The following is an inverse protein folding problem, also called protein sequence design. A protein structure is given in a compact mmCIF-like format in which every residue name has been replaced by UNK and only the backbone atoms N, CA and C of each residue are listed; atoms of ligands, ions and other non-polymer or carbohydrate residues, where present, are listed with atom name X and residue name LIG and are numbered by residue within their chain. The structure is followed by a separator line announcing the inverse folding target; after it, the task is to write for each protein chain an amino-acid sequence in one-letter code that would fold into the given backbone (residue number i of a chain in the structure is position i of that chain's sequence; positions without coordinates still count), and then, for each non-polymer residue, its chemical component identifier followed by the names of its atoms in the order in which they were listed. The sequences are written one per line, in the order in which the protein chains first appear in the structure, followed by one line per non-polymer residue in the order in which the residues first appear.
data_IF_868668447678
#
_entry.id   IF_868668447678
#
_cell.length_a   1.000
_cell.length_b   1.000
_cell.length_c   1.000
_cell.angle_alpha   90.00
_cell.angle_beta   90.00
_cell.angle_gamma   90.00
#
_symmetry.space_group_name_H-M   'P 1'
#
loop_
_entity.id
_entity.type
_entity.pdbx_description
1 polymer ?
#
# COMPACT_ATOMS: atom_id res chain seq x y z
N UNK A 1 -3.18 7.07 52.30
CA UNK A 1 -3.04 5.61 51.37
C UNK A 1 -3.04 5.76 49.72
N UNK A 2 -1.91 6.74 49.26
CA UNK A 2 -2.06 7.52 48.50
C UNK A 2 -1.42 6.11 47.54
N UNK A 3 -1.26 5.10 47.67
CA UNK A 3 0.09 4.10 46.82
C UNK A 3 -0.69 3.26 45.91
N UNK A 4 -2.10 3.92 45.27
CA UNK A 4 -2.80 3.12 44.27
C UNK A 4 -3.08 3.28 42.72
N UNK A 5 -2.78 5.53 42.99
CA UNK A 5 -2.65 6.06 41.68
C UNK A 5 -1.63 5.67 41.26
N UNK A 6 -0.39 5.94 41.50
CA UNK A 6 0.61 5.80 40.99
C UNK A 6 0.96 4.41 40.07
N UNK A 7 0.80 3.02 40.76
CA UNK A 7 0.73 2.00 40.39
C UNK A 7 -0.45 1.80 39.56
N UNK A 8 -1.71 2.33 39.32
CA UNK A 8 -3.07 2.13 38.84
C UNK A 8 -2.18 2.32 37.01
N UNK A 9 -1.56 4.15 37.13
CA UNK A 9 -1.11 4.37 36.49
C UNK A 9 0.17 4.08 35.32
N UNK A 10 1.49 3.21 36.10
CA UNK A 10 2.18 2.64 35.56
C UNK A 10 1.67 1.53 34.42
N UNK A 11 0.77 0.38 35.50
CA UNK A 11 -0.26 -0.35 34.67
C UNK A 11 -0.86 -0.06 33.76
N UNK A 12 -1.03 1.06 33.44
CA UNK A 12 -2.01 1.61 32.65
C UNK A 12 -1.62 2.03 31.40
N UNK A 13 -0.26 2.89 31.96
CA UNK A 13 1.23 2.64 30.82
C UNK A 13 1.45 2.03 29.94
N UNK A 14 1.93 0.91 30.90
CA UNK A 14 2.37 -0.77 30.32
C UNK A 14 1.07 -0.89 29.39
N UNK A 15 0.07 -1.40 29.84
CA UNK A 15 -1.03 -1.31 29.30
C UNK A 15 -1.64 -1.13 27.70
N UNK A 16 -1.51 0.28 27.53
CA UNK A 16 -1.92 0.55 26.67
C UNK A 16 -0.47 0.88 25.48
N UNK A 17 0.74 0.80 26.21
CA UNK A 17 1.58 0.26 24.99
C UNK A 17 1.77 -0.81 24.39
N UNK A 18 1.21 -1.96 25.14
CA UNK A 18 0.81 -3.61 24.58
C UNK A 18 -0.41 -3.16 23.86
N UNK A 19 -1.82 -2.61 23.77
CA UNK A 19 -2.30 -2.55 23.32
C UNK A 19 -1.89 -1.60 22.06
N UNK A 20 -1.48 -0.50 21.89
CA UNK A 20 -1.11 -0.09 20.65
C UNK A 20 -0.13 -0.93 19.86
N UNK A 21 0.81 -1.63 20.87
CA UNK A 21 1.78 -2.28 19.76
C UNK A 21 0.91 -3.55 19.15
N UNK A 22 -0.14 -4.17 19.85
CA UNK A 22 -0.72 -5.73 19.23
C UNK A 22 -1.71 -4.85 18.10
N UNK A 23 -2.38 -3.55 18.13
CA UNK A 23 -2.76 -2.61 17.09
C UNK A 23 -1.98 -2.84 15.68
N UNK A 24 -1.05 -1.78 15.76
CA UNK A 24 -0.24 -2.02 14.80
C UNK A 24 0.06 -3.07 14.52
N UNK A 25 0.75 -4.07 15.25
CA UNK A 25 1.27 -5.80 14.83
C UNK A 25 0.32 -5.93 13.82
N UNK A 26 -1.65 -5.96 14.40
CA UNK A 26 -2.43 -6.21 13.39
C UNK A 26 -2.81 -5.50 12.14
N UNK A 27 -2.44 -4.32 11.83
CA UNK A 27 -2.17 -3.93 10.75
C UNK A 27 -1.27 -4.14 9.88
N UNK A 28 0.17 -4.50 10.08
CA UNK A 28 0.84 -4.97 9.45
C UNK A 28 0.79 -6.90 8.68
N UNK A 29 0.42 -7.20 10.23
CA UNK A 29 -0.45 -8.35 9.73
C UNK A 29 -1.31 -8.55 8.56
N UNK A 30 -2.40 -7.64 8.72
CA UNK A 30 -3.44 -7.69 8.01
C UNK A 30 -2.67 -7.32 6.06
N UNK A 31 -1.70 -6.49 6.05
CA UNK A 31 -1.08 -5.87 4.91
C UNK A 31 -0.08 -6.94 4.43
N UNK A 32 0.40 -8.06 5.05
CA UNK A 32 1.69 -8.47 4.68
C UNK A 32 0.63 -10.07 4.70
N UNK A 33 -0.57 -10.46 5.21
CA UNK A 33 -1.17 -12.13 5.20
C UNK A 33 -1.84 -11.85 3.75
N UNK A 34 -2.16 -10.60 2.95
CA UNK A 34 -3.21 -10.89 1.86
C UNK A 34 -2.11 -12.17 0.75
N UNK A 35 -1.31 -12.79 1.13
CA UNK A 35 -0.78 -13.53 0.23
C UNK A 35 -0.68 -15.15 0.58
N UNK A 36 -1.17 -15.15 2.15
CA UNK A 36 -1.44 -16.82 2.47
C UNK A 36 -2.92 -16.88 2.68
N UNK A 37 -3.82 -17.18 1.73
CA UNK A 37 -4.81 -17.80 2.09
C UNK A 37 -5.07 -19.03 2.78
N UNK A 38 -5.08 -19.11 3.99
CA UNK A 38 -4.87 -20.35 4.26
C UNK A 38 -6.13 -21.25 3.39
N UNK A 39 -5.47 -22.26 3.18
CA UNK A 39 -6.62 -23.71 2.60
C UNK A 39 -7.43 -23.97 3.72
N UNK A 40 -8.40 -23.78 4.50
CA UNK A 40 -9.19 -24.05 5.75
C UNK A 40 -9.53 -25.81 5.15
N UNK A 41 -8.23 -26.43 5.74
CA UNK A 41 -8.56 -27.62 5.79
C UNK A 41 -8.98 -28.31 7.27
N UNK A 42 -10.32 -27.70 7.48
CA UNK A 42 -11.12 -29.00 8.26
C UNK A 42 -9.76 -30.11 8.33
N UNK A 43 -9.63 -30.35 9.75
CA UNK A 43 -8.90 -31.27 10.45
C UNK A 43 -10.62 -32.39 10.45
N UNK A 44 -10.73 -33.18 9.34
CA UNK A 44 -11.54 -34.03 9.95
C UNK A 44 -10.56 -35.44 10.76
N UNK A 45 -10.76 -35.35 12.08
CA UNK A 45 -9.93 -36.66 12.42
C UNK A 45 -10.15 -37.93 11.87
N UNK A 46 -9.53 -38.28 11.28
CA UNK A 46 -9.90 -39.95 10.45
C UNK A 46 -8.59 -40.05 9.65
N UNK A 47 -8.08 -41.51 9.58
CA UNK A 47 -7.08 -42.67 9.15
C UNK A 47 -5.69 -41.46 8.18
N UNK A 48 -5.36 -41.78 8.71
CA UNK A 48 -3.60 -42.26 8.25
C UNK A 48 -3.74 -42.86 6.57
N UNK A 49 -3.24 -42.14 5.81
CA UNK A 49 -2.98 -42.86 4.82
C UNK A 49 -1.71 -42.27 3.96
N UNK A 50 -0.68 -43.17 3.76
CA UNK A 50 1.03 -42.82 3.45
C UNK A 50 1.33 -42.49 2.32
N UNK A 51 2.23 -42.11 2.05
CA UNK A 51 3.42 -41.69 0.78
C UNK A 51 2.43 -41.35 -0.89
N UNK A 52 3.48 -40.41 -0.98
CA UNK A 52 4.44 -40.00 -2.27
C UNK A 52 5.16 -39.15 -2.56
N UNK A 53 6.26 -38.94 -2.26
CA UNK A 53 7.10 -38.10 -2.71
C UNK A 53 7.54 -38.36 -4.54
N UNK A 54 7.09 -36.88 -5.03
CA UNK A 54 7.41 -37.27 -6.58
C UNK A 54 7.68 -35.92 -7.01
N UNK A 55 9.28 -36.23 -7.03
CA UNK A 55 10.33 -35.34 -7.75
C UNK A 55 9.76 -35.13 -9.24
N UNK A 56 10.26 -33.71 -9.07
CA UNK A 56 9.81 -32.51 -10.05
C UNK A 56 10.46 -31.83 -10.29
N UNK A 57 11.35 -31.77 -11.28
CA UNK A 57 12.60 -31.59 -12.36
C UNK A 57 12.32 -30.15 -12.59
N UNK A 58 13.07 -29.18 -11.78
CA UNK A 58 13.22 -27.70 -12.49
C UNK A 58 14.03 -27.65 -13.55
N UNK A 59 12.96 -26.95 -14.94
CA UNK A 59 14.52 -26.64 -16.03
C UNK A 59 15.09 -24.99 -15.51
N UNK A 60 15.89 -24.92 -15.95
CA UNK A 60 16.99 -23.99 -15.73
C UNK A 60 16.23 -22.45 -16.42
N UNK A 61 15.43 -21.42 -15.78
CA UNK A 61 14.81 -20.48 -16.15
C UNK A 61 16.49 -19.60 -16.36
N UNK A 62 16.38 -19.31 -17.85
CA UNK A 62 17.54 -18.16 -18.07
C UNK A 62 16.99 -16.84 -18.33
N UNK A 63 17.61 -16.01 -17.42
CA UNK A 63 16.82 -14.71 -17.41
C UNK A 63 18.38 -13.88 -17.77
N UNK A 64 18.60 -13.59 -18.80
CA UNK A 64 18.11 -12.19 -19.30
C UNK A 64 19.23 -11.05 -18.47
N UNK A 65 19.77 -10.61 -19.51
CA UNK A 65 20.88 -9.39 -19.58
C UNK A 65 19.70 -8.10 -18.93
N UNK A 66 20.23 -7.91 -18.09
CA UNK A 66 20.12 -6.55 -17.05
C UNK A 66 20.76 -5.29 -17.69
N UNK A 67 21.00 -5.03 -18.92
CA UNK A 67 21.32 -3.67 -19.64
C UNK A 67 20.70 -2.56 -18.97
N UNK A 68 20.70 -2.18 -17.89
CA UNK A 68 20.47 -0.83 -17.39
C UNK A 68 20.40 -0.45 -15.78
N UNK A 69 21.26 -0.69 -15.45
CA UNK A 69 21.26 -0.37 -13.73
C UNK A 69 22.69 0.92 -14.16
N UNK A 70 21.48 2.07 -13.36
CA UNK A 70 22.08 3.57 -13.29
C UNK A 70 22.85 3.36 -11.81
N UNK A 71 23.74 3.26 -11.20
CA UNK A 71 24.24 3.39 -10.09
C UNK A 71 24.26 5.51 -9.35
N UNK A 72 23.61 5.63 -8.38
CA UNK A 72 23.83 6.68 -8.09
C UNK A 72 24.98 6.77 -6.81
N UNK A 73 25.77 7.30 -7.41
CA UNK A 73 27.39 7.52 -6.27
C UNK A 73 26.78 8.80 -5.52
N UNK A 74 26.46 8.18 -4.09
CA UNK A 74 26.40 8.97 -3.11
C UNK A 74 27.67 9.54 -2.63
N UNK A 75 28.37 10.47 -3.00
CA UNK A 75 29.74 11.24 -2.10
C UNK A 75 30.46 11.44 -3.29
N UNK A 76 30.48 13.02 -3.66
CA UNK A 76 31.23 14.42 -3.87
C UNK A 76 30.46 15.62 -4.08
N UNK A 77 30.53 16.39 -2.85
CA UNK A 77 30.14 17.47 -3.36
C UNK A 77 31.04 18.41 -4.13
N UNK A 78 30.34 19.40 -4.63
CA UNK A 78 31.21 20.70 -5.24
C UNK A 78 32.17 20.29 -6.35
N UNK A 79 31.37 20.65 -7.81
CA UNK A 79 31.36 22.49 -8.38
C UNK A 79 31.12 22.37 -9.58
N UNK A 80 29.97 23.34 -10.07
CA UNK A 80 29.58 23.68 -11.09
C UNK A 80 29.80 23.72 -12.67
N UNK A 81 29.16 23.30 -13.52
CA UNK A 81 28.95 24.46 -14.87
C UNK A 81 27.54 24.51 -15.36
N UNK A 82 26.92 26.01 -15.23
CA UNK A 82 26.25 26.31 -15.79
C UNK A 82 25.62 25.94 -17.42
N UNK A 83 24.36 25.60 -17.39
CA UNK A 83 24.38 25.03 -19.13
C UNK A 83 22.23 25.58 -18.63
N UNK A 84 22.27 27.18 -19.69
CA UNK A 84 20.81 27.73 -19.44
C UNK A 84 20.04 26.66 -20.71
N UNK A 85 18.95 26.06 -19.99
CA UNK A 85 18.34 25.45 -20.77
C UNK A 85 16.70 26.14 -19.83
N UNK A 86 15.83 26.86 -20.71
CA UNK A 86 14.67 27.09 -20.10
C UNK A 86 14.02 26.92 -19.21
N UNK A 87 14.17 27.98 -18.14
CA UNK A 87 13.50 27.99 -16.78
C UNK A 87 11.49 27.75 -17.33
N UNK A 88 11.33 26.87 -17.64
CA UNK A 88 10.20 25.86 -17.31
C UNK A 88 9.96 26.72 -15.90
N UNK A 89 8.74 27.56 -15.53
CA UNK A 89 7.75 27.66 -14.59
C UNK A 89 7.98 26.51 -13.95
N UNK A 90 8.80 26.07 -13.01
CA UNK A 90 8.20 24.99 -11.95
C UNK A 90 7.30 25.23 -11.38
N UNK A 91 5.90 24.84 -11.68
CA UNK A 91 4.73 24.78 -11.50
C UNK A 91 4.49 24.07 -10.29
N UNK A 92 4.80 24.81 -8.60
CA UNK A 92 5.03 24.07 -7.80
C UNK A 92 3.47 23.47 -7.61
N UNK A 93 4.25 21.65 -7.63
CA UNK A 93 2.97 20.73 -8.15
C UNK A 93 1.82 21.63 -7.06
N UNK A 94 0.91 22.34 -7.11
CA UNK A 94 -0.30 22.53 -6.60
C UNK A 94 -1.23 20.87 -6.03
N UNK A 95 -0.77 20.98 -4.75
CA UNK A 95 -1.73 19.60 -4.06
C UNK A 95 -2.84 19.74 -3.73
N UNK A 96 -3.46 19.05 -5.38
CA UNK A 96 -5.31 19.32 -5.18
C UNK A 96 -5.36 18.34 -4.11
N UNK A 97 -5.93 19.42 -3.52
CA UNK A 97 -6.72 18.30 -1.87
C UNK A 97 -7.73 16.79 -2.51
N UNK A 98 -7.39 16.25 -1.97
CA UNK A 98 -8.25 14.13 -2.45
C UNK A 98 -9.53 15.10 -2.66
N UNK A 99 -10.22 15.62 -1.74
CA UNK A 99 -11.09 16.09 -1.50
C UNK A 99 -11.99 16.84 -3.25
N UNK A 100 -11.09 17.42 -3.76
CA UNK A 100 -11.65 18.69 -4.95
C UNK A 100 -11.28 17.43 -6.36
N UNK A 101 -10.10 16.26 -5.81
CA UNK A 101 -10.39 15.46 -6.59
C UNK A 101 -11.84 14.58 -6.75
N UNK A 102 -12.20 14.14 -5.78
CA UNK A 102 -13.38 13.24 -5.45
C UNK A 102 -14.50 14.32 -5.89
N UNK A 103 -14.75 15.47 -5.70
CA UNK A 103 -15.94 16.31 -6.44
C UNK A 103 -16.07 16.76 -7.73
N UNK A 104 -14.37 16.51 -8.46
CA UNK A 104 -14.36 17.16 -9.58
C UNK A 104 -14.94 15.58 -10.77
N UNK A 105 -14.38 14.90 -9.85
CA UNK A 105 -14.63 13.35 -10.73
C UNK A 105 -16.83 13.10 -10.73
N UNK A 106 -17.14 13.58 -9.35
CA UNK A 106 -18.59 13.49 -9.15
C UNK A 106 -19.44 14.32 -10.27
N UNK A 107 -18.34 15.55 -10.58
CA UNK A 107 -18.87 16.63 -11.74
C UNK A 107 -19.15 15.79 -13.02
N UNK A 108 -17.95 15.36 -13.41
CA UNK A 108 -17.46 14.21 -14.87
C UNK A 108 -18.91 13.47 -14.80
N UNK A 109 -18.78 12.74 -14.18
CA UNK A 109 -20.33 11.57 -13.40
C UNK A 109 -21.33 12.22 -13.93
N UNK A 110 -22.09 13.37 -13.22
CA UNK A 110 -23.00 14.09 -13.67
C UNK A 110 -23.31 14.77 -14.66
N UNK A 111 -22.01 14.97 -15.59
CA UNK A 111 -21.97 15.54 -16.96
C UNK A 111 -21.97 14.51 -17.20
N UNK A 112 -22.44 12.88 -17.36
CA UNK A 112 -22.00 12.06 -18.05
C UNK A 112 -20.63 11.03 -18.73
N UNK A 113 -19.94 11.61 -18.18
CA UNK A 113 -18.27 10.93 -18.43
C UNK A 113 -18.15 9.70 -18.03
N UNK A 114 -18.23 8.76 -19.07
CA UNK A 114 -17.77 7.39 -18.78
C UNK A 114 -16.33 7.02 -17.45
N UNK A 115 -16.36 6.25 -16.78
CA UNK A 115 -15.62 6.40 -15.41
C UNK A 115 -13.77 6.15 -16.04
N UNK A 116 -13.92 5.23 -17.14
CA UNK A 116 -12.71 5.42 -17.83
C UNK A 116 -11.61 6.63 -18.38
N UNK A 117 -12.93 7.38 -19.00
CA UNK A 117 -12.17 9.00 -19.24
C UNK A 117 -11.71 9.82 -17.67
N UNK A 118 -12.42 9.41 -16.40
CA UNK A 118 -12.27 9.84 -15.46
C UNK A 118 -11.30 9.83 -14.62
N UNK A 119 -10.87 8.57 -15.25
CA UNK A 119 -9.41 7.56 -14.67
C UNK A 119 -8.39 7.95 -15.18
N UNK A 120 -8.49 8.76 -16.86
CA UNK A 120 -7.49 9.19 -17.36
C UNK A 120 -6.83 10.96 -17.00
N UNK A 121 -7.90 11.46 -16.62
CA UNK A 121 -7.92 12.96 -16.26
C UNK A 121 -7.27 13.16 -14.98
N UNK A 122 -8.35 12.35 -14.02
CA UNK A 122 -8.20 12.26 -12.61
C UNK A 122 -7.24 10.88 -11.53
N UNK A 123 -6.67 11.64 -11.10
CA UNK A 123 -6.42 10.11 -10.10
C UNK A 123 -6.88 9.80 -8.56
N UNK A 124 -8.10 9.12 -10.09
CA UNK A 124 -9.10 8.10 -9.12
C UNK A 124 -8.79 6.91 -9.17
N UNK A 125 -9.02 6.39 -8.29
CA UNK A 125 -9.15 4.90 -8.05
C UNK A 125 -10.47 4.28 -8.87
N UNK A 126 -10.52 2.80 -8.92
CA UNK A 126 -12.08 2.35 -9.21
C UNK A 126 -12.90 2.21 -8.03
N UNK A 127 -12.42 1.91 -6.88
CA UNK A 127 -12.99 2.12 -5.89
C UNK A 127 -13.52 3.18 -5.68
N UNK A 128 -13.32 4.23 -5.42
CA UNK A 128 -13.68 5.58 -5.41
C UNK A 128 -14.74 6.21 -6.37
N UNK A 129 -14.74 5.76 -7.87
CA UNK A 129 -15.39 6.11 -8.98
C UNK A 129 -16.97 5.18 -8.38
N UNK A 130 -16.80 3.67 -8.15
CA UNK A 130 -17.87 3.01 -7.58
C UNK A 130 -18.73 3.53 -6.76
N UNK A 131 -17.84 3.87 -5.49
CA UNK A 131 -18.42 4.17 -4.19
C UNK A 131 -19.59 5.95 -4.99
N UNK A 132 -18.88 6.56 -5.86
CA UNK A 132 -19.62 7.79 -6.40
C UNK A 132 -20.86 6.95 -7.08
N UNK A 133 -20.41 6.26 -8.09
CA UNK A 133 -21.41 5.44 -8.82
C UNK A 133 -23.24 5.17 -8.03
N UNK A 134 -22.91 4.78 -6.94
CA UNK A 134 -23.84 3.66 -5.98
C UNK A 134 -24.59 4.90 -5.58
N UNK A 135 -23.75 6.08 -5.05
CA UNK A 135 -24.48 7.20 -4.51
C UNK A 135 -25.24 8.03 -5.12
N UNK A 136 -25.53 7.73 -6.54
CA UNK A 136 -26.00 8.47 -7.82
C UNK A 136 -27.36 8.59 -8.29
N UNK A 137 -27.42 7.07 -7.15
CA UNK A 137 -28.99 6.09 -7.73
C UNK A 137 -30.02 6.35 -6.58
#
# INVERSE_FOLDING_TARGET
MDFSQEFLMDMAINGAGFLTAALIGMVFYALFSKKKAPIQQEVIEGAHTKLSEAKQTIPPVQKQNVSNVKFIQLGSSDHEIEQVSHAKKESVPQKISRKEVIQLARKMLDAGSTTENIKRILPVSDAELALLSLNNK
#
